data_IF_083366068846
#
_entry.id   IF_083366068846
#
_cell.length_a   1.000
_cell.length_b   1.000
_cell.length_c   1.000
_cell.angle_alpha   90.00
_cell.angle_beta   90.00
_cell.angle_gamma   90.00
#
_symmetry.space_group_name_H-M   'P 1'
#
loop_
_entity.id
_entity.type
_entity.pdbx_description
1 polymer ?
#
# COMPACT_ATOMS: atom_id res chain seq x y z
N UNK A 1 -27.35 -11.43 5.47
CA UNK A 1 -26.35 -11.94 6.05
C UNK A 1 -25.83 -13.17 4.40
N UNK A 2 -24.69 -13.06 4.35
CA UNK A 2 -23.70 -14.29 3.77
C UNK A 2 -22.52 -15.08 4.53
N UNK A 3 -23.38 -16.39 4.13
CA UNK A 3 -22.97 -17.61 4.90
C UNK A 3 -21.59 -18.47 4.16
N UNK A 4 -20.26 -18.20 3.71
CA UNK A 4 -19.25 -18.63 3.23
C UNK A 4 -19.23 -19.77 4.03
N UNK A 5 -19.06 -21.31 3.22
CA UNK A 5 -19.19 -22.79 4.12
C UNK A 5 -18.32 -23.74 3.48
N UNK A 6 -18.43 -24.83 4.10
CA UNK A 6 -17.35 -25.80 3.72
C UNK A 6 -15.74 -25.15 3.14
N UNK A 7 -15.29 -24.16 3.97
CA UNK A 7 -13.65 -23.52 3.28
C UNK A 7 -12.66 -24.13 4.28
N UNK A 8 -11.54 -23.59 4.02
CA UNK A 8 -10.31 -23.28 4.93
C UNK A 8 -10.39 -21.49 5.16
N UNK A 9 -10.53 -21.10 6.45
CA UNK A 9 -9.85 -20.07 6.83
C UNK A 9 -9.11 -20.14 7.42
N UNK A 10 -8.14 -18.67 6.91
CA UNK A 10 -7.05 -18.34 7.09
C UNK A 10 -7.50 -16.81 8.07
N UNK A 11 -7.58 -17.06 9.44
CA UNK A 11 -7.70 -15.86 9.86
C UNK A 11 -6.73 -14.59 10.23
N UNK A 12 -5.44 -14.77 10.41
CA UNK A 12 -4.47 -14.01 10.46
C UNK A 12 -3.56 -14.63 11.45
N UNK A 13 -3.81 -15.66 12.65
CA UNK A 13 -3.72 -16.38 13.64
C UNK A 13 -3.99 -18.14 13.79
N UNK A 14 -4.83 -18.37 12.94
CA UNK A 14 -4.87 -19.45 12.88
C UNK A 14 -5.55 -19.86 11.32
N UNK A 15 -5.65 -21.34 11.17
CA UNK A 15 -6.14 -22.23 9.98
C UNK A 15 -7.08 -23.19 10.20
N UNK A 16 -8.34 -22.52 9.98
CA UNK A 16 -9.35 -23.41 10.06
C UNK A 16 -10.17 -24.53 8.73
N UNK A 17 -10.15 -25.77 9.11
CA UNK A 17 -10.25 -26.05 7.79
C UNK A 17 -11.59 -26.93 8.25
N UNK A 18 -12.31 -27.32 7.08
CA UNK A 18 -14.02 -27.26 6.56
C UNK A 18 -15.17 -26.45 7.85
N UNK A 19 -14.34 -25.00 8.00
CA UNK A 19 -15.23 -23.74 8.67
C UNK A 19 -16.14 -23.04 7.75
N UNK A 20 -16.70 -21.71 8.03
CA UNK A 20 -17.78 -21.49 7.78
C UNK A 20 -17.58 -20.05 8.84
N UNK A 21 -17.61 -18.95 7.62
CA UNK A 21 -17.60 -17.51 7.90
C UNK A 21 -19.08 -16.30 7.65
N UNK A 22 -20.03 -16.35 8.41
CA UNK A 22 -21.31 -15.42 8.15
C UNK A 22 -20.87 -13.89 7.75
N UNK A 23 -21.49 -13.02 7.53
CA UNK A 23 -21.14 -11.69 7.22
C UNK A 23 -22.20 -11.23 7.28
N UNK A 24 -22.45 -10.22 8.02
CA UNK A 24 -23.44 -9.18 8.27
C UNK A 24 -22.94 -7.91 8.47
N UNK A 25 -24.16 -6.65 7.84
CA UNK A 25 -23.82 -5.73 8.11
C UNK A 25 -22.37 -5.06 7.65
N UNK A 26 -21.57 -6.00 6.70
CA UNK A 26 -20.19 -5.13 6.47
C UNK A 26 -19.19 -5.86 7.50
N UNK A 27 -19.42 -6.57 8.39
CA UNK A 27 -18.92 -7.19 9.49
C UNK A 27 -18.72 -9.08 9.39
N UNK A 28 -17.77 -9.51 10.11
CA UNK A 28 -18.19 -10.51 10.32
C UNK A 28 -18.62 -10.91 11.87
N UNK A 29 -19.37 -11.88 11.44
CA UNK A 29 -20.60 -12.28 12.50
C UNK A 29 -20.17 -13.22 13.26
N UNK A 30 -19.81 -14.47 12.53
CA UNK A 30 -19.19 -15.57 13.17
C UNK A 30 -18.22 -16.28 12.30
N UNK A 31 -17.42 -17.10 12.68
CA UNK A 31 -16.05 -17.89 12.31
C UNK A 31 -16.91 -19.09 12.94
N UNK A 32 -16.83 -20.31 12.12
CA UNK A 32 -16.82 -21.61 13.57
C UNK A 32 -17.05 -23.05 12.44
N UNK A 33 -17.62 -23.93 12.76
CA UNK A 33 -17.69 -25.28 12.69
C UNK A 33 -19.35 -25.09 11.26
N UNK A 34 -18.72 -25.11 10.03
CA UNK A 34 -20.02 -25.30 8.51
C UNK A 34 -21.06 -25.52 8.82
N UNK A 35 -21.59 -27.11 9.66
CA UNK A 35 -22.28 -27.44 9.76
C UNK A 35 -23.57 -26.61 11.03
N UNK A 36 -22.62 -26.08 12.07
CA UNK A 36 -23.25 -25.39 12.87
C UNK A 36 -23.78 -24.01 12.40
N UNK A 37 -23.11 -23.10 11.74
CA UNK A 37 -23.30 -21.96 11.25
C UNK A 37 -24.54 -22.15 10.29
N UNK A 38 -24.52 -23.14 9.30
CA UNK A 38 -25.51 -23.28 8.37
C UNK A 38 -26.77 -23.64 9.08
N UNK A 39 -26.83 -24.45 10.13
CA UNK A 39 -27.92 -24.93 11.20
C UNK A 39 -28.55 -23.40 11.89
N UNK A 40 -27.40 -22.68 12.53
CA UNK A 40 -27.80 -21.65 13.10
C UNK A 40 -28.62 -20.11 12.04
N UNK A 41 -28.24 -20.33 10.72
CA UNK A 41 -28.51 -19.42 9.63
C UNK A 41 -29.00 -20.13 8.56
N UNK A 42 -30.31 -20.67 8.53
CA UNK A 42 -31.06 -20.78 7.59
C UNK A 42 -31.62 -19.87 6.37
N UNK A 43 -31.71 -18.90 6.78
CA UNK A 43 -31.96 -17.63 5.85
C UNK A 43 -31.01 -17.12 5.01
N UNK A 44 -29.52 -17.02 5.78
CA UNK A 44 -28.29 -17.20 5.03
C UNK A 44 -28.21 -17.09 3.84
N UNK A 45 -27.95 -16.45 2.74
CA UNK A 45 -27.47 -16.31 1.13
C UNK A 45 -25.84 -17.34 1.49
N UNK A 46 -26.11 -18.56 1.01
CA UNK A 46 -24.86 -19.56 1.35
C UNK A 46 -23.90 -19.69 -0.19
N UNK A 47 -22.50 -19.39 0.02
CA UNK A 47 -21.93 -19.63 -0.79
C UNK A 47 -20.72 -20.63 -1.10
N UNK A 48 -20.56 -21.62 -1.32
CA UNK A 48 -19.41 -22.87 -1.20
C UNK A 48 -18.21 -22.26 -1.55
N UNK A 49 -17.63 -22.55 -0.11
CA UNK A 49 -15.89 -22.76 -0.14
C UNK A 49 -15.47 -23.73 -0.39
N UNK A 50 -16.16 -24.83 -1.15
CA UNK A 50 -15.29 -25.81 -1.19
C UNK A 50 -14.49 -25.55 -2.51
N UNK A 51 -13.05 -26.15 -2.64
CA UNK A 51 -11.66 -25.81 -2.86
C UNK A 51 -11.07 -24.21 -3.13
N UNK A 52 -11.61 -23.72 -2.19
CA UNK A 52 -11.49 -22.30 -1.46
C UNK A 52 -10.84 -22.27 0.08
N UNK A 53 -10.26 -21.46 -0.30
CA UNK A 53 -9.79 -20.66 1.05
C UNK A 53 -10.26 -19.12 1.67
N UNK A 54 -10.57 -18.77 2.67
CA UNK A 54 -11.07 -17.37 2.47
C UNK A 54 -9.42 -16.69 3.87
N UNK A 55 -9.27 -15.75 3.47
CA UNK A 55 -8.05 -14.87 3.95
C UNK A 55 -8.56 -13.43 4.46
N UNK A 56 -7.66 -12.53 5.21
CA UNK A 56 -7.61 -11.10 5.65
C UNK A 56 -7.29 -10.60 3.66
N UNK A 57 -8.08 -9.47 3.40
CA UNK A 57 -7.25 -8.82 2.12
C UNK A 57 -6.56 -8.20 2.42
N UNK A 58 -5.37 -7.74 1.51
CA UNK A 58 -4.37 -7.42 1.80
C UNK A 58 -4.53 -5.71 2.01
N UNK A 59 -3.73 -5.21 2.48
CA UNK A 59 -3.22 -3.69 2.78
C UNK A 59 -2.13 -2.81 2.28
N UNK A 60 -2.23 -2.49 1.28
CA UNK A 60 -1.22 -1.46 0.18
C UNK A 60 -1.18 0.07 0.67
N UNK A 61 -0.36 0.43 1.83
CA UNK A 61 -0.58 1.56 2.49
C UNK A 61 1.14 2.30 1.84
N UNK A 62 1.50 1.93 0.68
CA UNK A 62 2.35 3.07 -0.26
C UNK A 62 1.77 3.01 -1.53
N UNK A 63 1.23 3.74 -2.60
CA UNK A 63 0.73 2.86 -3.97
C UNK A 63 1.02 4.86 -5.24
N UNK A 64 1.49 4.84 -5.83
CA UNK A 64 1.22 5.81 -6.76
C UNK A 64 0.40 5.36 -8.07
N UNK A 65 -0.94 4.73 -7.83
CA UNK A 65 -1.69 4.33 -9.26
C UNK A 65 -1.51 4.86 -10.31
N UNK A 66 -1.65 5.76 -10.78
CA UNK A 66 -1.24 6.43 -12.15
C UNK A 66 0.39 6.13 -13.10
N UNK A 67 1.20 6.28 -11.73
CA UNK A 67 2.93 5.75 -12.44
C UNK A 67 2.56 4.15 -13.23
N UNK A 68 1.31 3.27 -13.26
CA UNK A 68 1.33 2.12 -14.07
C UNK A 68 1.88 2.67 -16.15
N UNK A 69 1.52 4.14 -16.18
CA UNK A 69 2.14 4.55 -17.14
C UNK A 69 3.86 4.51 -17.77
N UNK A 70 4.19 4.09 -16.38
CA UNK A 70 5.98 3.87 -16.42
C UNK A 70 6.47 2.60 -16.77
N UNK A 71 5.27 1.70 -16.51
CA UNK A 71 5.62 0.19 -16.58
C UNK A 71 6.46 -0.42 -17.78
N UNK A 72 7.27 -1.06 -17.66
CA UNK A 72 8.21 -1.45 -18.63
C UNK A 72 9.54 -0.56 -19.02
N UNK A 73 9.25 0.57 -18.62
CA UNK A 73 10.70 1.82 -18.72
C UNK A 73 11.04 2.19 -17.99
N UNK A 74 10.23 2.09 -16.61
CA UNK A 74 11.19 2.84 -15.22
C UNK A 74 12.41 1.50 -14.22
N UNK A 75 11.94 0.36 -14.88
CA UNK A 75 12.11 -0.44 -14.35
C UNK A 75 13.82 -1.38 -14.28
N UNK A 76 14.32 -0.79 -15.56
CA UNK A 76 15.69 -1.17 -15.77
C UNK A 76 16.23 0.32 -16.08
N UNK A 77 15.77 1.40 -16.37
CA UNK A 77 16.31 2.48 -16.42
C UNK A 77 16.74 3.65 -15.02
N UNK A 78 16.67 2.97 -13.87
CA UNK A 78 17.25 3.60 -12.84
C UNK A 78 18.87 3.45 -12.38
N UNK A 79 19.51 4.73 -12.08
CA UNK A 79 21.07 4.57 -11.93
C UNK A 79 21.05 3.87 -10.51
N UNK A 80 22.35 3.21 -10.38
CA UNK A 80 22.96 2.81 -9.24
C UNK A 80 22.32 3.57 -8.55
N UNK A 81 22.03 3.56 -7.06
CA UNK A 81 21.73 4.01 -6.01
C UNK A 81 22.99 4.05 -5.01
N UNK A 82 23.90 3.23 -5.27
CA UNK A 82 24.66 3.04 -4.25
C UNK A 82 26.04 3.99 -4.00
N UNK A 83 26.46 4.54 -3.17
CA UNK A 83 27.50 5.60 -3.15
C UNK A 83 28.53 5.31 -3.84
N UNK A 84 29.14 6.03 -4.95
CA UNK A 84 29.02 7.66 -4.58
C UNK A 84 27.99 8.10 -5.40
N UNK A 85 27.22 7.41 -5.43
CA UNK A 85 26.32 7.50 -7.13
C UNK A 85 25.03 8.59 -6.31
N UNK A 86 24.53 9.48 -6.48
CA UNK A 86 23.60 10.65 -5.91
C UNK A 86 22.70 10.94 -6.62
N UNK A 87 22.42 10.39 -7.62
CA UNK A 87 21.64 11.34 -8.79
C UNK A 87 19.76 10.32 -8.49
N UNK A 88 18.94 10.98 -9.10
CA UNK A 88 17.56 11.32 -8.66
C UNK A 88 16.88 10.12 -9.08
N UNK A 89 15.74 10.14 -9.05
CA UNK A 89 14.94 8.56 -9.39
C UNK A 89 14.83 8.46 -10.94
N UNK A 90 15.16 8.89 -11.61
CA UNK A 90 14.54 8.42 -12.92
C UNK A 90 15.18 9.05 -14.00
N UNK A 91 16.18 8.47 -15.09
CA UNK A 91 17.03 9.54 -15.78
C UNK A 91 16.10 10.35 -17.36
N UNK A 92 14.54 9.39 -17.10
CA UNK A 92 13.58 10.11 -18.02
C UNK A 92 12.20 10.67 -17.70
N UNK A 93 11.97 11.97 -17.81
CA UNK A 93 10.94 12.14 -17.38
C UNK A 93 9.45 11.42 -17.78
N UNK A 94 8.75 10.95 -16.86
CA UNK A 94 7.13 10.62 -16.97
C UNK A 94 6.57 11.71 -17.95
N UNK A 95 5.86 11.30 -18.93
CA UNK A 95 5.22 12.15 -20.14
C UNK A 95 3.90 12.77 -19.49
N UNK A 96 3.29 13.83 -19.61
CA UNK A 96 2.47 14.30 -19.14
C UNK A 96 1.03 14.19 -19.54
N UNK A 97 0.13 13.77 -18.72
CA UNK A 97 -0.90 13.17 -18.96
C UNK A 97 -2.39 14.09 -18.77
N UNK A 98 -3.00 14.57 -19.62
CA UNK A 98 -4.17 14.81 -19.04
C UNK A 98 -4.86 14.09 -17.88
N UNK A 99 -5.99 15.28 -17.32
CA UNK A 99 -6.42 14.96 -15.77
C UNK A 99 -7.57 13.58 -16.39
N UNK A 100 -8.08 13.35 -17.24
CA UNK A 100 -8.81 12.02 -17.61
C UNK A 100 -7.78 10.86 -18.23
N UNK A 101 -6.77 11.14 -18.79
CA UNK A 101 -5.64 10.35 -19.32
C UNK A 101 -5.35 9.54 -17.93
N UNK A 102 -5.07 10.23 -16.84
CA UNK A 102 -4.48 9.80 -15.42
C UNK A 102 -5.54 9.62 -14.23
N UNK A 103 -6.66 9.79 -14.84
CA UNK A 103 -7.77 9.00 -14.20
C UNK A 103 -7.97 7.28 -14.90
N UNK A 104 -7.66 7.22 -16.06
CA UNK A 104 -7.01 5.44 -16.39
C UNK A 104 -6.45 5.09 -16.01
N UNK A 105 -5.21 5.68 -15.83
CA UNK A 105 -4.05 4.92 -15.18
C UNK A 105 -3.96 4.44 -13.98
N UNK A 106 -4.76 5.23 -13.41
CA UNK A 106 -5.11 5.22 -11.94
C UNK A 106 -5.89 4.12 -11.95
N UNK A 107 -7.53 4.01 -12.60
CA UNK A 107 -8.22 2.63 -12.85
C UNK A 107 -7.58 1.29 -13.32
N UNK A 108 -6.74 1.50 -13.86
CA UNK A 108 -5.63 0.40 -14.42
C UNK A 108 -4.85 -0.11 -13.28
N UNK A 109 -4.21 0.70 -12.51
CA UNK A 109 -3.76 0.52 -11.05
C UNK A 109 -4.82 -0.14 -10.12
N UNK A 110 -5.46 0.94 -9.78
CA UNK A 110 -6.66 -0.39 -8.57
C UNK A 110 -7.37 -1.47 -8.97
N UNK A 111 -7.67 -1.52 -10.70
CA UNK A 111 -8.09 -2.79 -11.30
C UNK A 111 -7.10 -4.19 -10.97
N UNK A 112 -5.49 -3.94 -10.90
CA UNK A 112 -4.64 -4.71 -10.34
C UNK A 112 -4.66 -5.24 -9.37
N UNK A 113 -4.44 -4.02 -8.08
CA UNK A 113 -4.44 -3.95 -6.88
C UNK A 113 -5.87 -4.75 -6.71
N UNK A 114 -7.45 -4.76 -6.66
CA UNK A 114 -8.27 -5.40 -6.73
C UNK A 114 -7.86 -6.76 -6.94
N UNK A 115 -7.30 -7.05 -8.32
CA UNK A 115 -7.13 -8.60 -8.69
C UNK A 115 -6.10 -9.16 -8.12
N UNK A 116 -5.34 -8.82 -7.82
CA UNK A 116 -3.86 -8.89 -6.84
C UNK A 116 -4.66 -9.24 -5.08
N UNK A 117 -5.38 -8.71 -4.82
CA UNK A 117 -6.73 -9.21 -3.41
C UNK A 117 -6.66 -7.81 -2.35
N UNK A 118 -5.86 -6.62 -2.87
CA UNK A 118 -6.22 -5.73 -1.97
C UNK A 118 -7.96 -5.37 -1.68
N UNK A 119 -7.74 -5.17 -0.49
CA UNK A 119 -8.99 -4.47 -0.08
C UNK A 119 -8.84 -3.13 0.70
N UNK A 120 -7.63 -2.49 1.29
CA UNK A 120 -7.54 -1.47 1.47
C UNK A 120 -6.00 -1.03 0.95
N UNK A 121 -6.11 0.68 0.61
CA UNK A 121 -5.38 0.96 -0.50
C UNK A 121 -4.92 2.49 0.24
N UNK A 122 -3.40 3.30 0.35
CA UNK A 122 -2.76 4.75 0.63
C UNK A 122 -2.39 4.77 -0.63
N UNK A 123 -3.61 5.36 -1.40
CA UNK A 123 -2.83 6.56 -2.42
C UNK A 123 -2.05 7.55 -1.56
N UNK A 124 -0.66 7.98 -2.20
CA UNK A 124 0.40 9.14 -2.09
C UNK A 124 0.44 9.66 -3.90
N UNK A 125 -0.11 10.77 -3.76
CA UNK A 125 -0.59 11.34 -5.38
C UNK A 125 -0.50 13.06 -4.90
N UNK A 126 -0.52 14.03 -6.21
CA UNK A 126 -0.28 15.07 -6.26
C UNK A 126 -1.88 14.96 -6.91
N UNK A 127 -2.67 16.26 -7.15
CA UNK A 127 -3.85 16.55 -7.78
C UNK A 127 -4.94 15.55 -7.54
N UNK A 128 -5.18 14.53 -6.81
CA UNK A 128 -5.47 13.38 -6.01
C UNK A 128 -7.06 13.49 -6.64
N UNK A 129 -8.07 15.04 -6.37
CA UNK A 129 -9.40 15.82 -6.65
C UNK A 129 -9.57 15.27 -7.94
N UNK A 130 -8.59 15.05 -8.90
CA UNK A 130 -8.89 14.97 -10.77
C UNK A 130 -9.14 13.31 -11.06
N UNK A 131 -9.11 12.27 -10.05
CA UNK A 131 -9.36 11.19 -10.18
C UNK A 131 -9.78 10.63 -9.12
N UNK A 132 -10.20 11.46 -7.60
CA UNK A 132 -10.52 10.74 -6.35
C UNK A 132 -12.17 10.22 -6.97
N UNK A 133 -13.02 10.48 -7.44
CA UNK A 133 -14.48 9.84 -7.70
C UNK A 133 -13.65 8.42 -8.49
N UNK A 134 -13.56 8.40 -9.91
CA UNK A 134 -13.19 6.99 -10.37
C UNK A 134 -12.45 6.02 -9.47
N UNK A 135 -11.65 6.48 -8.46
CA UNK A 135 -11.06 5.26 -7.47
C UNK A 135 -11.94 5.57 -6.21
N UNK A 136 -13.01 6.56 -5.98
CA UNK A 136 -13.53 6.06 -5.01
C UNK A 136 -14.60 4.76 -5.44
N UNK A 137 -15.14 4.73 -7.16
CA UNK A 137 -15.91 4.12 -7.27
C UNK A 137 -15.19 2.56 -7.20
N UNK A 138 -14.50 2.55 -6.95
CA UNK A 138 -14.39 0.86 -7.41
C UNK A 138 -14.40 0.56 -6.34
N UNK A 139 -14.65 0.75 -4.92
CA UNK A 139 -14.91 0.00 -4.11
C UNK A 139 -13.98 -0.70 -2.95
N UNK A 140 -12.82 -0.30 -3.07
CA UNK A 140 -11.69 -0.20 -2.05
C UNK A 140 -11.66 1.10 -1.14
N UNK A 141 -11.28 0.52 0.00
CA UNK A 141 -11.47 1.07 1.20
C UNK A 141 -9.77 1.81 1.33
N UNK A 142 -10.50 3.10 1.38
CA UNK A 142 -8.92 4.16 0.65
C UNK A 142 -8.66 5.31 1.80
N UNK A 143 -7.43 5.53 1.90
CA UNK A 143 -6.38 6.68 2.32
C UNK A 143 -6.32 7.58 1.08
N UNK A 144 -6.71 8.86 0.80
CA UNK A 144 -6.25 9.57 0.07
C UNK A 144 -5.34 10.82 0.37
N UNK A 145 -4.27 10.74 0.20
CA UNK A 145 -2.91 11.16 0.74
C UNK A 145 -2.76 12.35 -0.20
N UNK A 146 -2.82 13.79 -0.67
CA UNK A 146 -2.85 14.70 -1.28
C UNK A 146 -1.40 15.10 -0.71
N UNK A 147 -0.32 14.96 -1.85
CA UNK A 147 1.18 15.69 -1.55
C UNK A 147 0.99 17.24 -1.69
N UNK A 148 2.31 17.38 -0.69
CA UNK A 148 2.66 18.95 -0.29
C UNK A 148 4.07 18.84 -0.36
N UNK A 149 4.62 19.91 -0.91
CA UNK A 149 6.36 19.96 -1.09
C UNK A 149 6.22 21.55 -1.32
N UNK A 150 7.87 22.43 -0.79
CA UNK A 150 7.94 23.50 -0.96
C UNK A 150 9.17 23.50 -1.81
N UNK A 151 10.10 22.73 -2.15
CA UNK A 151 11.14 22.89 -3.00
C UNK A 151 10.84 23.45 -4.31
N UNK A 152 11.10 24.36 -5.15
CA UNK A 152 11.47 24.33 -6.61
C UNK A 152 12.57 23.63 -6.95
N UNK A 153 11.62 23.66 -8.60
CA UNK A 153 12.72 22.69 -9.90
C UNK A 153 13.60 21.68 -9.63
N UNK A 154 12.58 20.72 -8.65
CA UNK A 154 13.64 19.41 -7.93
C UNK A 154 12.68 18.62 -8.05
N UNK A 155 13.25 17.53 -7.98
CA UNK A 155 12.98 16.24 -7.33
C UNK A 155 13.50 15.56 -6.57
N UNK A 156 13.57 14.34 -5.33
CA UNK A 156 13.50 13.18 -4.48
C UNK A 156 15.26 13.03 -5.21
N UNK A 157 16.23 13.63 -4.24
CA UNK A 157 17.68 13.07 -4.55
C UNK A 157 18.44 14.42 -5.76
N UNK A 158 17.48 15.35 -5.64
CA UNK A 158 18.21 16.52 -6.61
C UNK A 158 19.33 17.39 -5.48
N UNK A 159 20.64 17.30 -6.19
CA UNK A 159 21.66 17.84 -5.86
C UNK A 159 21.75 19.10 -5.52
N UNK A 160 20.98 19.64 -6.54
CA UNK A 160 20.77 21.32 -6.32
C UNK A 160 20.04 22.13 -5.03
N UNK A 161 20.57 23.26 -5.19
CA UNK A 161 20.15 24.27 -3.68
C UNK A 161 19.11 23.89 -3.44
N UNK A 162 18.34 24.06 -2.05
CA UNK A 162 17.30 24.20 -2.16
C UNK A 162 16.67 25.54 -1.79
N UNK A 163 15.43 25.69 -2.76
CA UNK A 163 14.82 27.06 -3.04
C UNK A 163 13.32 27.08 -2.23
N UNK A 164 12.97 27.29 -1.31
CA UNK A 164 12.00 27.43 -1.10
C UNK A 164 10.86 28.33 -1.93
N UNK A 165 9.52 27.86 -1.51
CA UNK A 165 8.42 28.61 -2.71
C UNK A 165 7.35 28.73 -1.74
N UNK A 166 6.69 29.42 -1.44
CA UNK A 166 5.60 29.45 0.01
C UNK A 166 4.56 29.11 -0.72
N UNK A 167 4.72 29.89 -2.83
CA UNK A 167 3.27 29.69 -3.30
C UNK A 167 3.15 28.02 -3.64
N UNK A 168 4.10 26.78 -3.68
CA UNK A 168 3.98 25.51 -3.69
C UNK A 168 3.78 25.10 -2.44
N UNK A 169 4.10 25.51 -0.99
CA UNK A 169 3.57 25.28 -0.16
C UNK A 169 1.89 25.57 0.32
N UNK A 170 1.33 26.94 -0.11
CA UNK A 170 0.28 27.15 -0.21
C UNK A 170 -0.33 26.62 -0.99
N UNK A 171 -0.30 26.39 -2.35
CA UNK A 171 -1.29 25.25 -2.86
C UNK A 171 -1.32 23.58 -2.54
N UNK A 172 -0.12 23.29 -1.71
CA UNK A 172 -0.01 21.92 -1.40
C UNK A 172 -1.23 21.92 -0.26
N UNK A 173 -0.83 22.71 0.68
CA UNK A 173 -1.79 22.55 1.57
C UNK A 173 -3.12 22.86 1.64
N UNK A 174 -3.69 23.59 0.75
CA UNK A 174 -5.03 24.02 -0.57
C UNK A 174 -5.33 22.86 -0.98
N UNK A 175 -4.44 22.46 -1.44
CA UNK A 175 -5.04 20.95 -2.07
C UNK A 175 -5.85 19.83 -1.19
N UNK A 176 -4.81 19.66 -0.05
CA UNK A 176 -4.57 18.85 0.66
C UNK A 176 -6.52 19.03 1.73
N UNK A 177 -6.88 20.26 2.10
CA UNK A 177 -7.77 20.99 3.04
C UNK A 177 -9.15 20.97 1.93
N UNK A 178 -8.57 20.85 0.87
CA UNK A 178 -10.31 21.11 -0.42
C UNK A 178 -10.31 19.27 -0.36
N UNK A 179 -9.13 18.60 -0.79
CA UNK A 179 -9.84 17.12 -0.84
C UNK A 179 -10.32 16.68 0.29
N UNK A 180 -9.45 16.96 1.49
CA UNK A 180 -10.25 16.80 2.97
C UNK A 180 -11.88 17.00 2.99
N UNK A 181 -12.43 18.10 2.85
CA UNK A 181 -13.68 18.59 2.99
C UNK A 181 -14.48 18.18 1.85
N UNK A 182 -13.98 17.46 1.07
CA UNK A 182 -14.66 16.89 -0.28
C UNK A 182 -15.07 15.40 0.19
N UNK A 183 -13.89 14.43 0.19
CA UNK A 183 -14.06 13.02 0.42
C UNK A 183 -13.68 12.67 2.19
N UNK A 184 -13.27 13.42 3.10
CA UNK A 184 -13.10 12.41 4.26
C UNK A 184 -14.43 12.09 5.25
N UNK A 185 -14.06 10.30 5.13
CA UNK A 185 -15.67 9.90 5.78
C UNK A 185 -16.79 9.65 4.99
N UNK A 186 -16.56 9.73 4.17
CA UNK A 186 -17.41 9.35 2.97
C UNK A 186 -17.68 7.74 1.94
N UNK A 187 -18.82 7.26 1.87
CA UNK A 187 -18.87 6.19 1.46
C UNK A 187 -18.67 5.17 2.88
N UNK A 188 -19.54 6.35 4.22
CA UNK A 188 -19.73 5.21 5.19
C UNK A 188 -18.31 5.29 5.80
N UNK A 189 -17.52 5.94 5.25
CA UNK A 189 -16.26 5.86 6.20
C UNK A 189 -15.14 5.08 5.75
N UNK A 190 -15.53 4.37 4.27
CA UNK A 190 -14.51 3.71 3.76
C UNK A 190 -13.45 4.21 2.84
N UNK A 191 -13.73 6.06 2.77
CA UNK A 191 -12.74 6.44 2.53
C UNK A 191 -12.24 7.70 3.56
N UNK A 192 -11.25 7.62 3.78
CA UNK A 192 -10.61 9.17 4.37
C UNK A 192 -9.70 9.60 3.83
N UNK A 193 -9.26 10.70 3.99
CA UNK A 193 -8.15 11.72 3.37
C UNK A 193 -7.13 11.68 4.52
N UNK A 194 -5.77 11.65 4.06
CA UNK A 194 -4.23 12.01 4.98
C UNK A 194 -3.63 13.50 4.13
N UNK A 195 -2.55 13.21 5.05
CA UNK A 195 -1.37 14.14 4.01
C UNK A 195 -0.47 13.45 3.89
N UNK A 196 0.37 13.94 2.58
CA UNK A 196 1.79 13.27 2.28
C UNK A 196 2.56 14.63 2.36
N UNK A 197 3.76 15.06 2.99
CA UNK A 197 5.00 15.31 2.68
C UNK A 197 5.53 14.64 1.56
N UNK A 198 6.04 15.41 0.60
CA UNK A 198 6.68 14.37 -0.42
C UNK A 198 8.12 13.68 -0.20
N UNK A 199 8.85 14.32 0.77
CA UNK A 199 10.27 13.58 0.97
C UNK A 199 11.41 15.22 1.88
N UNK A 200 12.35 14.69 3.34
CA UNK A 200 12.77 15.34 3.92
C UNK A 200 13.56 16.31 3.08
N UNK A 201 14.12 15.95 1.59
CA UNK A 201 14.92 16.83 0.65
C UNK A 201 13.92 17.53 -0.15
N UNK A 202 12.48 17.64 0.19
CA UNK A 202 11.11 18.33 -0.78
C UNK A 202 10.51 19.18 0.01
N UNK A 203 10.76 19.33 1.69
CA UNK A 203 10.13 20.10 2.73
C UNK A 203 10.59 20.88 3.47
N UNK A 204 10.58 21.65 3.66
CA UNK A 204 11.25 23.24 4.93
C UNK A 204 10.48 22.75 5.74
N UNK A 205 11.37 23.09 7.02
CA UNK A 205 10.80 23.14 8.55
C UNK A 205 9.19 23.84 8.20
N UNK A 206 9.47 24.85 8.15
CA UNK A 206 8.07 25.72 7.68
C UNK A 206 7.03 24.76 7.30
N UNK A 207 7.07 24.08 6.42
CA UNK A 207 5.82 23.21 5.38
C UNK A 207 5.87 22.13 6.88
N UNK A 208 6.82 21.59 6.87
CA UNK A 208 6.39 20.29 7.70
C UNK A 208 5.85 20.90 9.06
N UNK A 209 6.15 21.63 9.92
CA UNK A 209 5.36 22.65 10.89
C UNK A 209 3.61 22.43 10.69
N UNK A 210 3.70 23.09 8.99
CA UNK A 210 1.98 23.14 8.81
C UNK A 210 1.42 22.03 8.70
N UNK A 211 2.07 21.01 8.05
CA UNK A 211 1.09 19.44 7.60
C UNK A 211 1.00 18.92 9.10
N UNK A 212 2.14 19.06 10.17
CA UNK A 212 2.08 18.65 11.13
C UNK A 212 0.59 19.39 12.07
N UNK A 213 0.55 20.43 11.92
CA UNK A 213 -0.48 21.46 12.38
C UNK A 213 -1.79 21.04 12.45
N UNK A 214 -2.12 20.65 10.55
CA UNK A 214 -3.17 20.40 9.99
C UNK A 214 -3.69 19.07 10.17
N UNK A 215 -2.71 18.05 10.34
CA UNK A 215 -2.87 16.52 10.82
C UNK A 215 -3.35 16.48 12.15
N UNK A 216 -2.75 17.22 13.17
CA UNK A 216 -3.60 17.23 14.63
C UNK A 216 -4.30 17.67 14.77
N UNK A 217 -5.34 18.94 14.07
CA UNK A 217 -6.56 19.59 13.39
C UNK A 217 -7.62 18.34 13.25
N UNK A 218 -6.93 17.72 12.35
CA UNK A 218 -7.98 16.90 11.24
C UNK A 218 -7.76 15.63 11.77
N UNK A 219 -7.30 15.43 13.09
CA UNK A 219 -6.63 13.63 13.04
C UNK A 219 -6.37 13.03 12.29
N UNK A 220 -5.87 13.22 11.08
CA UNK A 220 -5.48 12.45 10.25
C UNK A 220 -4.17 11.63 10.32
N UNK A 221 -3.83 10.75 9.25
CA UNK A 221 -2.59 10.31 8.85
C UNK A 221 -2.14 11.09 8.24
N UNK A 222 -0.56 10.61 8.19
CA UNK A 222 0.36 11.17 7.26
C UNK A 222 1.00 10.08 6.48
N UNK A 223 1.83 10.57 5.31
CA UNK A 223 2.64 9.69 4.91
C UNK A 223 3.59 10.67 4.16
N UNK A 224 5.20 9.53 3.84
CA UNK A 224 6.39 10.66 3.22
C UNK A 224 7.34 9.58 3.00
N UNK A 225 7.68 10.12 1.76
CA UNK A 225 9.06 9.00 1.39
C UNK A 225 10.13 9.48 2.24
N UNK A 226 11.04 8.26 2.33
CA UNK A 226 11.92 7.99 3.35
C UNK A 226 13.36 7.90 3.40
N UNK A 227 14.01 8.27 3.21
CA UNK A 227 15.55 7.78 2.97
C UNK A 227 15.20 6.24 1.95
N UNK A 228 14.78 7.01 0.93
CA UNK A 228 14.65 6.18 -0.54
C UNK A 228 15.78 5.60 -1.39
N UNK A 229 16.59 6.86 -1.95
CA UNK A 229 18.17 6.57 -2.13
C UNK A 229 18.79 7.30 -1.29
N UNK A 230 20.47 6.49 -2.06
CA UNK A 230 21.58 7.59 -1.19
C UNK A 230 21.31 9.18 -2.05
N UNK A 231 21.03 9.52 -2.76
CA UNK A 231 20.81 11.18 -3.43
C UNK A 231 20.21 11.77 -2.52
N UNK A 232 18.51 11.09 -1.70
CA UNK A 232 18.24 12.15 -0.80
C UNK A 232 18.96 11.70 0.40
N UNK A 233 19.62 11.01 0.98
CA UNK A 233 20.46 11.29 2.31
C UNK A 233 21.25 12.35 1.48
N UNK A 234 22.27 12.32 0.73
CA UNK A 234 23.13 13.21 0.02
C UNK A 234 23.05 14.98 0.29
N UNK A 235 21.28 14.92 -0.49
CA UNK A 235 20.53 15.90 -0.65
C UNK A 235 20.20 16.86 0.85
N UNK A 236 19.96 15.89 1.81
CA UNK A 236 19.57 16.01 3.10
C UNK A 236 20.56 17.09 4.03
N UNK A 237 21.38 15.85 3.91
CA UNK A 237 22.92 16.38 4.37
C UNK A 237 23.81 17.32 4.40
N UNK A 238 23.28 17.90 2.81
CA UNK A 238 24.36 18.83 2.27
C UNK A 238 23.52 20.48 2.67
N UNK A 239 22.00 19.64 2.56
CA UNK A 239 21.16 21.36 3.07
C UNK A 239 20.76 21.29 4.52
N UNK A 240 20.70 20.51 5.31
CA UNK A 240 20.41 20.62 6.82
C UNK A 240 21.44 19.81 7.71
N UNK A 241 22.83 19.77 7.22
CA UNK A 241 23.85 18.72 8.26
C UNK A 241 23.73 17.83 8.71
N UNK A 242 22.59 17.05 8.53
CA UNK A 242 22.28 15.62 9.41
C UNK A 242 21.39 14.71 8.51
N UNK A 243 20.85 13.43 9.01
CA UNK A 243 20.20 12.55 8.15
C UNK A 243 18.88 12.69 7.80
N UNK A 244 18.41 12.32 6.87
CA UNK A 244 16.82 12.49 7.09
C UNK A 244 15.94 12.13 7.97
N UNK A 245 16.46 11.17 8.85
CA UNK A 245 15.31 10.91 9.70
C UNK A 245 15.56 11.63 11.25
N UNK A 246 17.05 12.43 11.02
CA UNK A 246 17.64 12.83 11.96
C UNK A 246 16.24 14.39 11.81
N UNK A 247 16.56 14.88 10.83
CA UNK A 247 15.99 15.92 10.35
C UNK A 247 14.65 16.08 10.84
N UNK A 248 13.69 14.85 10.23
CA UNK A 248 12.41 15.08 10.86
C UNK A 248 12.28 14.44 12.24
N UNK A 249 12.97 13.63 13.11
CA UNK A 249 12.90 13.88 14.81
C UNK A 249 13.25 15.09 14.95
N UNK A 250 14.36 16.14 14.56
CA UNK A 250 14.49 17.60 15.33
C UNK A 250 13.27 18.37 14.91
N UNK A 251 12.18 18.35 13.78
CA UNK A 251 11.22 18.70 13.19
C UNK A 251 9.97 18.35 14.31
N UNK A 252 10.21 17.42 14.92
CA UNK A 252 8.82 16.71 15.98
C UNK A 252 8.04 16.24 15.05
N UNK A 253 8.70 15.71 13.12
CA UNK A 253 7.64 15.14 12.63
C UNK A 253 7.26 13.44 12.92
N UNK A 254 7.98 13.42 13.41
CA UNK A 254 8.22 11.63 13.48
C UNK A 254 6.86 11.37 14.95
N UNK A 255 5.76 10.45 14.35
CA UNK A 255 4.67 10.05 15.50
C UNK A 255 3.93 8.31 15.19
N UNK A 256 3.07 8.07 15.47
CA UNK A 256 2.93 6.51 15.78
C UNK A 256 1.73 6.22 14.74
N UNK A 257 0.66 7.71 13.86
CA UNK A 257 0.47 7.93 12.66
C UNK A 257 0.95 7.93 11.35
N UNK A 258 2.49 8.34 11.61
CA UNK A 258 2.84 8.35 10.20
C UNK A 258 3.34 7.18 9.72
N UNK A 259 3.31 6.62 8.31
CA UNK A 259 3.83 6.23 7.16
C UNK A 259 4.63 6.75 6.44
N UNK A 260 6.42 6.02 6.95
CA UNK A 260 7.29 5.91 6.05
C UNK A 260 7.28 5.42 5.25
N UNK A 261 7.32 5.64 4.36
CA UNK A 261 8.02 4.76 3.02
C UNK A 261 9.10 4.39 2.88
N UNK A 262 9.39 3.23 2.22
CA UNK A 262 10.62 2.65 1.75
C UNK A 262 11.82 2.25 3.18
N UNK A 263 12.33 3.87 3.57
CA UNK A 263 13.46 3.18 4.60
C UNK A 263 14.39 2.35 4.39
N UNK A 264 15.13 2.32 3.19
CA UNK A 264 16.22 1.90 2.35
C UNK A 264 17.42 2.00 2.63
N UNK A 265 17.82 3.74 2.43
CA UNK A 265 18.92 4.22 3.23
C UNK A 265 19.53 4.73 4.64
N UNK A 266 19.32 3.92 5.18
CA UNK A 266 19.40 4.35 6.66
C UNK A 266 20.70 4.42 7.06
N UNK A 267 21.25 4.94 8.06
CA UNK A 267 22.69 4.94 8.59
C UNK A 267 22.64 5.91 10.01
N UNK A 268 23.43 5.47 11.28
CA UNK A 268 23.55 5.95 12.52
C UNK A 268 22.59 5.34 13.02
N UNK A 269 22.04 6.27 13.62
CA UNK A 269 20.38 5.84 14.33
C UNK A 269 19.26 5.78 14.28
N UNK A 270 19.19 6.26 12.70
CA UNK A 270 17.41 6.39 12.15
C UNK A 270 16.45 5.42 12.44
N UNK A 271 17.28 4.26 12.39
CA UNK A 271 16.00 3.08 12.54
C UNK A 271 15.42 3.16 14.47
N UNK A 272 16.33 3.57 15.23
CA UNK A 272 15.89 3.52 16.26
C UNK A 272 14.94 5.22 16.77
N UNK A 273 15.67 5.69 16.02
CA UNK A 273 14.04 7.18 16.10
C UNK A 273 13.21 6.99 15.27
N UNK A 274 12.85 6.06 14.49
CA UNK A 274 11.54 5.56 14.00
C UNK A 274 11.17 5.04 15.17
N UNK A 275 11.61 3.80 15.22
CA UNK A 275 11.33 2.45 16.60
C UNK A 275 10.91 3.51 17.84
N UNK A 276 11.47 4.25 18.09
CA UNK A 276 11.30 5.23 19.36
C UNK A 276 9.62 6.20 19.75
N UNK A 277 9.64 6.65 18.18
CA UNK A 277 8.20 7.63 17.44
C UNK A 277 7.18 6.51 17.16
N UNK A 278 7.51 5.16 17.44
CA UNK A 278 6.52 3.64 16.98
C UNK A 278 5.93 4.19 15.59
N UNK A 279 6.72 4.64 14.29
CA UNK A 279 6.15 5.65 13.18
C UNK A 279 6.14 3.54 12.39
N UNK A 280 4.82 3.60 11.38
CA UNK A 280 4.71 2.62 10.51
C UNK A 280 5.69 2.85 9.12
N UNK A 281 6.12 1.88 8.74
CA UNK A 281 7.08 1.38 7.69
C UNK A 281 6.26 0.49 6.64
N UNK A 282 6.08 1.29 5.70
CA UNK A 282 6.03 0.76 4.22
C UNK A 282 7.04 0.17 3.53
N UNK A 283 7.35 -1.14 3.18
CA UNK A 283 8.35 -2.30 3.35
C UNK A 283 7.41 -2.47 1.77
N UNK A 284 8.07 -1.76 0.67
CA UNK A 284 7.94 -1.98 -0.91
C UNK A 284 8.55 -2.71 -1.43
N UNK A 285 8.75 -3.68 -1.14
CA UNK A 285 9.59 -4.94 -1.37
C UNK A 285 9.79 -5.47 -2.72
N UNK A 286 9.21 -5.12 -3.45
CA UNK A 286 8.51 -5.68 -4.76
C UNK A 286 9.63 -4.07 -5.58
N UNK A 287 9.40 -3.08 -5.11
CA UNK A 287 10.61 -2.00 -6.19
C UNK A 287 11.63 -1.89 -5.44
N UNK A 288 11.96 -2.18 -3.68
CA UNK A 288 12.91 -2.57 -3.56
C UNK A 288 14.09 -3.82 -3.67
N UNK A 289 13.33 -4.15 -4.53
CA UNK A 289 13.97 -5.56 -5.11
C UNK A 289 14.26 -5.08 -6.44
N UNK A 290 13.47 -4.54 -7.26
CA UNK A 290 13.87 -4.46 -8.94
C UNK A 290 15.29 -2.99 -8.58
N UNK A 291 15.18 -1.98 -7.31
CA UNK A 291 16.49 -1.10 -6.93
C UNK A 291 17.35 -1.86 -6.87
N UNK A 292 17.62 -2.87 -5.77
CA UNK A 292 18.85 -3.39 -5.46
C UNK A 292 19.15 -2.51 -3.73
N UNK A 293 18.01 -2.28 -3.27
CA UNK A 293 18.18 -1.77 -2.34
C UNK A 293 17.24 -2.04 -1.04
N UNK A 294 17.32 -2.27 0.26
CA UNK A 294 16.56 -2.87 0.81
C UNK A 294 16.39 -2.34 2.24
N UNK A 295 15.18 -2.25 2.90
CA UNK A 295 14.96 -1.85 4.62
C UNK A 295 15.43 -2.54 5.33
N UNK A 296 16.20 -2.30 6.69
CA UNK A 296 16.14 -3.69 7.78
C UNK A 296 14.79 -3.96 8.56
N UNK A 297 14.20 -4.07 7.78
CA UNK A 297 13.04 -4.90 8.50
C UNK A 297 12.73 -5.07 9.76
N UNK A 298 13.73 -6.25 9.81
CA UNK A 298 14.00 -7.21 11.46
C UNK A 298 14.50 -6.20 12.50
N UNK A 299 15.26 -5.06 11.62
CA UNK A 299 15.89 -4.16 12.58
C UNK A 299 14.64 -3.16 13.53
N UNK A 300 14.06 -2.93 11.94
CA UNK A 300 12.94 -1.52 12.29
C UNK A 300 12.22 -2.27 13.07
N UNK A 301 11.85 -3.10 13.10
CA UNK A 301 10.62 -4.30 14.07
C UNK A 301 11.11 -4.36 15.56
N UNK A 302 12.72 -5.08 15.72
CA UNK A 302 12.59 -4.76 16.80
C UNK A 302 13.53 -3.26 17.71
N UNK A 303 13.42 -2.25 17.06
CA UNK A 303 13.59 -1.33 17.22
C UNK A 303 11.62 -0.74 17.77
N UNK A 304 10.95 -1.21 17.03
CA UNK A 304 9.40 -0.81 17.67
C UNK A 304 8.82 -0.06 16.58
N UNK A 305 9.08 -0.21 15.20
CA UNK A 305 8.35 0.05 14.37
C UNK A 305 7.19 -1.07 13.69
N UNK A 306 5.76 -0.03 13.88
CA UNK A 306 5.03 -1.53 12.96
C UNK A 306 5.71 -1.53 11.47
N UNK A 307 5.52 -2.74 10.66
CA UNK A 307 6.01 -2.74 9.43
C UNK A 307 4.15 -3.07 8.61
N UNK A 308 4.61 -2.80 7.47
CA UNK A 308 3.06 -2.68 6.38
C UNK A 308 3.60 -2.96 4.96
N UNK A 309 2.66 -3.75 4.26
CA UNK A 309 3.62 -3.63 2.99
C UNK A 309 2.87 -1.98 1.71
N UNK A 310 3.33 -2.01 1.13
CA UNK A 310 3.20 -1.15 -0.24
C UNK A 310 3.74 -1.94 -1.63
N UNK A 311 3.31 -1.31 -2.96
CA UNK A 311 3.49 -1.76 -4.15
C UNK A 311 4.36 -0.87 -4.57
N UNK A 312 4.30 0.58 -4.30
CA UNK A 312 5.12 1.83 -4.89
C UNK A 312 4.15 1.99 -5.81
N UNK A 313 5.17 1.78 -6.82
CA UNK A 313 4.75 2.51 -8.62
C UNK A 313 4.76 1.06 -9.54
N UNK A 314 4.29 1.30 -10.87
CA UNK A 314 4.47 0.71 -11.84
C UNK A 314 3.70 -1.38 -11.35
N UNK A 315 3.69 -1.85 -10.59
CA UNK A 315 2.95 -2.76 -10.68
C UNK A 315 2.35 -2.89 -9.22
N UNK A 316 0.72 -2.96 -8.89
CA UNK A 316 -0.06 -3.12 -7.84
C UNK A 316 -0.34 -4.79 -6.99
N UNK A 317 0.53 -5.52 -7.42
CA UNK A 317 0.54 -6.93 -7.14
C UNK A 317 0.92 -7.45 -5.84
N UNK A 318 0.03 -7.46 -4.60
CA UNK A 318 0.19 -7.66 -3.82
C UNK A 318 0.92 -9.08 -3.35
N UNK A 319 0.25 -10.25 -4.02
CA UNK A 319 0.94 -11.69 -3.84
C UNK A 319 2.25 -10.97 -3.79
N UNK A 320 2.95 -10.15 -5.37
CA UNK A 320 4.45 -10.44 -5.58
C UNK A 320 4.93 -9.27 -4.07
N UNK A 321 4.48 -8.40 -4.10
CA UNK A 321 5.31 -7.92 -2.71
C UNK A 321 5.36 -8.95 -1.55
N UNK A 322 4.45 -9.40 -0.93
CA UNK A 322 4.55 -10.17 0.48
C UNK A 322 5.44 -11.40 0.21
N UNK A 323 5.15 -12.03 -1.03
CA UNK A 323 6.47 -13.19 -1.43
C UNK A 323 8.18 -12.58 -1.20
N UNK A 324 8.23 -11.22 -2.35
CA UNK A 324 9.50 -11.12 -2.21
C UNK A 324 9.82 -10.34 -1.09
N UNK A 325 9.11 -9.77 -0.35
CA UNK A 325 9.09 -9.10 1.08
C UNK A 325 10.04 -10.72 2.33
N UNK A 326 9.31 -11.50 2.03
CA UNK A 326 9.46 -12.64 2.67
C UNK A 326 10.89 -13.04 2.42
N UNK A 327 11.34 -13.19 0.79
CA UNK A 327 12.66 -14.29 0.32
C UNK A 327 13.67 -12.85 0.72
N UNK A 328 14.12 -11.36 0.57
CA UNK A 328 14.42 -10.61 0.41
C UNK A 328 15.00 -10.30 2.73
N UNK A 329 13.92 -10.45 2.96
CA UNK A 329 14.41 -10.70 4.38
C UNK A 329 15.10 -11.97 5.07
N UNK A 330 14.84 -12.95 4.15
CA UNK A 330 15.68 -14.51 4.15
C UNK A 330 17.35 -14.34 4.05
N UNK A 331 16.69 -13.77 2.54
CA UNK A 331 18.63 -13.85 1.71
C UNK A 331 19.19 -12.61 3.25
N UNK A 332 19.04 -11.55 3.75
CA UNK A 332 19.32 -10.76 4.36
C UNK A 332 19.60 -10.97 5.39
N UNK A 333 18.75 -11.82 5.94
CA UNK A 333 19.14 -12.51 7.37
C UNK A 333 20.33 -14.01 7.21
N UNK A 334 20.06 -14.02 6.60
CA UNK A 334 20.97 -15.44 6.40
C UNK A 334 20.17 -16.72 6.54
N UNK A 335 18.69 -16.64 7.06
CA UNK A 335 18.10 -17.84 7.43
C UNK A 335 16.84 -17.90 6.79
N UNK A 336 16.75 -19.45 6.09
CA UNK A 336 15.83 -19.69 5.28
C UNK A 336 14.46 -19.98 6.06
N UNK A 337 14.34 -19.99 7.81
CA UNK A 337 13.10 -19.93 8.20
C UNK A 337 12.27 -18.86 8.82
N UNK A 338 13.36 -17.61 8.80
CA UNK A 338 12.85 -16.62 9.04
C UNK A 338 12.86 -15.23 8.37
N UNK A 339 11.99 -14.43 8.26
CA UNK A 339 10.75 -14.22 8.73
C UNK A 339 10.01 -15.68 8.31
N UNK A 340 8.34 -15.73 8.89
CA UNK A 340 7.44 -16.97 8.56
C UNK A 340 6.54 -16.73 7.75
N UNK A 341 5.57 -17.08 6.95
CA UNK A 341 4.77 -17.41 5.81
C UNK A 341 3.95 -16.31 7.13
N UNK A 342 3.49 -16.37 8.11
CA UNK A 342 2.27 -15.78 9.22
C UNK A 342 2.69 -14.65 9.60
N UNK A 343 4.32 -14.32 9.66
CA UNK A 343 4.82 -12.82 9.48
C UNK A 343 4.41 -12.25 8.09
N UNK A 344 5.03 -12.64 7.01
CA UNK A 344 5.14 -11.84 5.76
C UNK A 344 3.38 -11.56 5.95
N UNK A 345 2.33 -12.73 5.76
CA UNK A 345 1.20 -12.14 5.64
C UNK A 345 0.78 -11.17 6.86
N UNK A 346 0.62 -10.96 7.59
CA UNK A 346 1.17 -9.94 8.95
C UNK A 346 1.24 -8.56 8.38
N UNK A 347 2.57 -8.52 7.73
CA UNK A 347 3.07 -7.22 7.17
C UNK A 347 1.71 -6.94 5.65
N UNK A 348 1.23 -7.62 5.02
CA UNK A 348 0.73 -7.32 4.19
C UNK A 348 -0.58 -7.27 4.63
N UNK A 349 -1.00 -7.52 5.75
CA UNK A 349 -2.41 -7.58 5.89
C UNK A 349 -2.97 -6.41 7.29
N UNK A 350 -2.63 -7.15 8.22
CA UNK A 350 -3.07 -6.59 9.87
C UNK A 350 -1.73 -5.75 9.89
N UNK A 351 -0.51 -5.24 9.59
CA UNK A 351 0.43 -4.40 9.74
C UNK A 351 -0.50 -3.29 9.07
N UNK A 352 -0.62 -3.59 7.94
CA UNK A 352 -1.10 -2.34 6.92
C UNK A 352 -2.32 -1.86 7.31
N UNK A 353 -3.14 -2.75 7.90
CA UNK A 353 -4.87 -1.70 8.23
C UNK A 353 -4.72 -0.96 9.70
N UNK A 354 -3.12 -1.67 10.59
CA UNK A 354 -3.09 -0.37 11.66
C UNK A 354 -2.20 0.26 11.35
N UNK A 355 -1.16 0.44 9.84
CA UNK A 355 -0.97 1.64 9.68
C UNK A 355 -1.59 2.58 8.91
N UNK A 356 -2.95 2.75 8.79
CA UNK A 356 -3.92 2.80 8.46
C UNK A 356 -4.90 3.41 9.73
N UNK A 357 -4.35 3.07 10.80
CA UNK A 357 -5.13 3.55 11.93
C UNK A 357 -6.59 2.68 11.65
N UNK A 358 -6.62 1.49 11.04
CA UNK A 358 -8.12 0.59 11.28
C UNK A 358 -8.03 -0.23 12.37
N UNK A 359 -8.48 -0.67 13.10
CA UNK A 359 -8.15 -1.95 14.32
C UNK A 359 -8.55 -2.53 13.88
N UNK A 360 -9.87 -2.76 13.52
CA UNK A 360 -10.75 -3.86 13.55
C UNK A 360 -10.85 -4.23 11.93
N UNK A 361 -9.71 -4.31 11.47
CA UNK A 361 -9.27 -4.73 9.84
C UNK A 361 -7.90 -5.49 9.83
N UNK A 362 -8.04 -6.10 8.90
CA UNK A 362 -7.12 -7.23 8.19
C UNK A 362 -6.58 -8.57 8.88
N UNK A 363 -7.51 -8.70 9.94
CA UNK A 363 -7.40 -10.55 10.44
C UNK A 363 -9.16 -10.84 10.30
N UNK A 364 -9.49 -11.76 10.32
CA UNK A 364 -10.99 -12.46 10.50
C UNK A 364 -11.11 -12.68 11.66
N UNK A 365 -12.01 -12.03 12.40
CA UNK A 365 -12.64 -12.30 13.70
C UNK A 365 -13.88 -12.05 13.84
N UNK A 366 -14.65 -12.48 15.13
CA UNK A 366 -16.53 -11.75 14.77
C UNK A 366 -16.34 -10.25 15.20
N UNK A 367 -16.80 -9.80 14.57
CA UNK A 367 -17.09 -8.22 15.10
C UNK A 367 -15.98 -7.32 14.23
N UNK A 368 -15.14 -8.02 13.62
CA UNK A 368 -14.27 -6.86 12.64
C UNK A 368 -14.58 -6.81 11.63
N UNK A 369 -14.37 -5.94 10.67
CA UNK A 369 -14.65 -6.01 9.10
C UNK A 369 -14.58 -6.75 8.13
N UNK A 370 -15.79 -6.88 7.40
CA UNK A 370 -15.51 -7.89 5.94
C UNK A 370 -14.56 -7.47 5.18
N UNK A 371 -13.35 -7.70 5.36
CA UNK A 371 -12.87 -6.66 4.43
C UNK A 371 -12.06 -8.36 4.48
N UNK A 372 -11.83 -9.53 2.97
CA UNK A 372 -11.79 -10.58 2.73
C UNK A 372 -11.44 -10.38 1.50
N UNK A 373 -10.74 -11.69 1.05
CA UNK A 373 -10.68 -12.46 0.25
C UNK A 373 -10.47 -13.71 0.32
N UNK A 374 -11.04 -14.48 -1.03
CA UNK A 374 -11.06 -16.20 -1.11
C UNK A 374 -10.45 -16.41 -2.32
N UNK A 375 -9.44 -17.28 -2.36
CA UNK A 375 -8.37 -17.80 -3.13
C UNK A 375 -8.82 -19.16 -3.20
N UNK A 376 -8.33 -19.43 -5.00
CA UNK A 376 -8.34 -20.68 -5.37
C UNK A 376 -7.61 -21.88 -4.87
N UNK A 377 -7.84 -23.04 -4.59
CA UNK A 377 -6.90 -23.51 -4.19
C UNK A 377 -6.61 -25.00 -4.35
N UNK A 378 -7.38 -25.56 -5.76
CA UNK A 378 -7.19 -26.44 -6.49
C UNK A 378 -6.47 -26.05 -8.02
N UNK A 379 -5.40 -25.46 -7.41
CA UNK A 379 -4.41 -25.32 -8.71
C UNK A 379 -3.13 -25.98 -8.13
N UNK A 380 -2.27 -26.26 -9.98
CA UNK A 380 -1.48 -27.24 -9.61
C UNK A 380 -0.48 -26.84 -9.16
N UNK A 381 0.34 -25.52 -8.33
CA UNK A 381 1.05 -25.12 -7.68
C UNK A 381 0.81 -25.02 -6.29
N UNK A 382 -0.92 -24.62 -6.14
CA UNK A 382 -0.90 -24.74 -4.64
C UNK A 382 -1.31 -26.13 -3.61
N UNK A 383 -1.16 -27.27 -4.81
CA UNK A 383 -1.35 -28.68 -4.30
C UNK A 383 0.25 -29.58 -3.79
N UNK A 384 -0.06 -30.34 -3.17
CA UNK A 384 -1.20 -30.97 -2.22
C UNK A 384 -1.61 -29.31 -0.43
N UNK A 385 -2.15 -29.48 0.10
CA UNK A 385 -2.76 -28.42 0.34
C UNK A 385 -2.60 -28.56 2.19
N UNK A 386 -1.14 -29.24 2.67
CA UNK A 386 -1.21 -29.60 3.70
C UNK A 386 -0.75 -28.48 4.98
N UNK A 387 -0.47 -27.49 4.49
CA UNK A 387 -0.03 -25.50 5.14
C UNK A 387 -0.67 -25.13 3.91
N UNK A 388 -1.38 -24.53 4.07
CA UNK A 388 -2.58 -23.92 3.10
C UNK A 388 -1.55 -22.73 2.73
N UNK A 389 -2.18 -21.89 3.89
CA UNK A 389 -1.04 -20.83 4.63
C UNK A 389 0.65 -20.55 4.15
N UNK A 390 1.16 -21.15 4.47
CA UNK A 390 2.88 -21.63 3.84
C UNK A 390 2.66 -21.34 2.66
N UNK A 391 1.97 -22.50 1.92
CA UNK A 391 1.66 -23.02 0.49
C UNK A 391 1.32 -21.35 -0.81
N UNK A 392 0.38 -20.94 0.01
CA UNK A 392 -0.28 -19.70 -0.48
C UNK A 392 1.05 -18.25 -0.57
N UNK A 393 1.40 -18.29 0.49
CA UNK A 393 2.62 -17.17 0.58
C UNK A 393 4.07 -17.46 -0.03
N UNK A 394 4.33 -18.91 -0.11
CA UNK A 394 5.74 -19.65 -1.17
C UNK A 394 5.55 -19.09 -2.87
N UNK A 395 3.93 -20.12 -3.14
CA UNK A 395 3.86 -20.39 -4.05
C UNK A 395 2.65 -19.37 -4.77
N UNK A 396 1.58 -19.05 -3.99
CA UNK A 396 0.33 -17.97 -4.87
C UNK A 396 0.89 -17.13 -5.48
N UNK A 397 -0.20 -16.81 -6.46
CA UNK A 397 -0.46 -16.21 -7.85
C UNK A 397 -1.30 -15.28 -7.34
N UNK A 398 -1.62 -13.57 -7.79
CA UNK A 398 -2.30 -13.29 -8.19
C UNK A 398 -3.92 -13.43 -8.44
N UNK A 399 -3.44 -14.33 -9.55
CA UNK A 399 -4.38 -15.26 -10.59
C UNK A 399 -5.25 -16.39 -9.69
N UNK A 400 -4.61 -16.59 -8.46
CA UNK A 400 -5.82 -17.37 -7.42
C UNK A 400 -6.50 -16.13 -6.80
N UNK A 401 -6.51 -15.37 -6.70
CA UNK A 401 -7.47 -14.57 -6.54
C UNK A 401 -8.60 -14.81 -6.84
N UNK A 402 -9.86 -15.48 -6.61
CA UNK A 402 -11.30 -15.63 -7.16
C UNK A 402 -12.20 -14.04 -6.76
N UNK A 403 -12.09 -13.34 -5.37
CA UNK A 403 -13.30 -13.16 -5.06
C UNK A 403 -13.00 -12.15 -3.92
N UNK A 404 -12.78 -10.72 -3.96
CA UNK A 404 -12.59 -9.91 -3.05
C UNK A 404 -13.91 -8.72 -2.76
N UNK A 405 -14.13 -8.87 -1.24
CA UNK A 405 -14.76 -8.20 -0.63
C UNK A 405 -14.44 -7.24 0.40
N UNK A 406 -15.35 -6.14 0.26
CA UNK A 406 -14.84 -4.72 1.59
C UNK A 406 -16.09 -4.23 2.18
N UNK A 407 -15.76 -4.36 3.10
CA UNK A 407 -17.14 -3.77 3.70
C UNK A 407 -18.17 -4.92 3.98
N UNK A 408 -17.88 -6.46 3.69
CA UNK A 408 -19.42 -7.00 3.40
C UNK A 408 -19.93 -6.93 1.56
N UNK A 409 -18.96 -6.46 0.98
CA UNK A 409 -20.10 -5.79 -0.84
C UNK A 409 -18.54 -6.65 -1.27
N UNK A 410 -18.87 -7.48 -2.40
CA UNK A 410 -17.96 -8.37 -3.28
C UNK A 410 -17.82 -6.79 -4.32
N UNK A 411 -16.65 -6.70 -4.74
CA UNK A 411 -16.29 -5.83 -5.48
C UNK A 411 -15.62 -6.50 -6.36
N UNK A 412 -14.88 -8.07 -6.35
CA UNK A 412 -14.94 -8.64 -7.22
C UNK A 412 -15.36 -9.94 -6.88
N UNK A 413 -15.67 -11.16 -7.72
CA UNK A 413 -16.55 -12.21 -7.37
C UNK A 413 -16.01 -13.19 -8.91
N UNK A 414 -15.77 -14.59 -8.42
CA UNK A 414 -15.56 -15.55 -9.51
C UNK A 414 -14.60 -15.19 -10.69
N UNK A 415 -14.00 -13.99 -10.16
CA UNK A 415 -12.88 -14.06 -11.18
C UNK A 415 -13.27 -12.57 -11.85
N UNK A 416 -14.44 -11.99 -11.66
CA UNK A 416 -14.60 -11.18 -12.33
C UNK A 416 -15.39 -9.54 -10.79
N UNK A 417 -14.55 -8.49 -11.94
CA UNK A 417 -14.18 -7.62 -11.18
C UNK A 417 -15.58 -6.83 -11.39
N UNK A 418 -16.41 -6.31 -10.39
CA UNK A 418 -17.94 -5.62 -10.20
C UNK A 418 -18.07 -4.51 -10.58
N UNK A 419 -16.88 -4.02 -9.96
CA UNK A 419 -17.00 -2.07 -9.75
C UNK A 419 -16.50 -1.72 -10.97
N UNK A 420 -16.32 -2.13 -12.25
CA UNK A 420 -15.17 -1.50 -13.19
C UNK A 420 -15.25 -2.20 -14.60
N UNK A 421 -15.30 -1.31 -15.41
CA UNK A 421 -15.21 -2.14 -17.16
C UNK A 421 -13.80 -2.52 -17.29
N UNK A 422 -13.51 -3.61 -16.84
CA UNK A 422 -12.45 -3.70 -16.77
C UNK A 422 -11.31 -3.80 -18.64
N UNK A 423 -12.11 -4.15 -19.66
CA UNK A 423 -11.76 -4.45 -20.79
C UNK A 423 -11.66 -3.13 -21.13
N UNK A 424 -12.88 -2.35 -20.96
CA UNK A 424 -12.74 -0.78 -21.57
C UNK A 424 -11.39 -0.26 -20.88
N UNK A 425 -11.35 -0.10 -19.90
CA UNK A 425 -10.18 0.43 -18.77
C UNK A 425 -8.72 -0.14 -19.76
N UNK A 426 -8.58 -1.72 -19.72
CA UNK A 426 -7.31 -1.76 -19.84
C UNK A 426 -6.89 -1.72 -21.83
N UNK A 427 -7.87 -1.62 -22.62
CA UNK A 427 -7.84 -1.19 -23.76
C UNK A 427 -7.43 0.83 -23.77
N UNK A 428 -8.34 1.56 -22.92
CA UNK A 428 -8.32 2.77 -23.28
C UNK A 428 -6.54 2.66 -22.75
N UNK A 429 -6.11 2.29 -21.77
CA UNK A 429 -4.93 2.66 -20.98
C UNK A 429 -3.36 2.00 -21.91
N UNK A 430 -3.73 1.31 -22.53
CA UNK A 430 -3.04 0.56 -23.81
C UNK A 430 -2.83 1.48 -24.55
N UNK A 431 -3.72 2.12 -25.13
CA UNK A 431 -3.37 3.38 -26.19
C UNK A 431 -3.35 5.02 -25.38
N UNK A 432 -3.11 4.77 -24.45
CA UNK A 432 -3.35 6.61 -23.49
C UNK A 432 -1.18 5.92 -23.74
N UNK A 433 -1.25 4.62 -22.83
CA UNK A 433 0.65 4.52 -22.70
C UNK A 433 1.56 4.44 -24.12
N UNK A 434 1.01 3.40 -24.94
CA UNK A 434 1.51 3.56 -26.23
C UNK A 434 1.80 5.38 -27.51
N UNK A 435 0.47 6.15 -27.05
CA UNK A 435 0.76 7.71 -27.44
C UNK A 435 1.73 8.58 -26.76
N UNK A 436 1.81 8.35 -25.23
CA UNK A 436 2.45 8.93 -24.30
C UNK A 436 4.43 8.56 -24.81
N UNK A 437 4.47 8.12 -24.73
CA UNK A 437 5.88 7.30 -25.37
C UNK A 437 6.49 7.13 -26.29
N UNK A 438 5.84 7.45 -27.34
CA UNK A 438 6.10 7.80 -28.82
C UNK A 438 6.95 8.41 -29.24
N UNK A 439 8.32 7.66 -29.34
CA UNK A 439 9.16 8.77 -29.81
C UNK A 439 10.38 9.72 -28.41
N UNK A 440 9.78 8.99 -27.34
CA UNK A 440 10.02 9.05 -26.32
C UNK A 440 11.17 8.24 -25.85
N UNK A 441 11.58 6.92 -25.65
CA UNK A 441 12.52 5.73 -25.84
C UNK A 441 13.11 5.61 -27.11
#
# INVERSE_FOLDING_TARGET
MILIHDTTIITGEAVLEGAAIAIEGGRIAAIGDSASLIAGHPDAVRISGVDRAVMPGFANIHTHLGMTLARGVFEDLSPPHAPPFCGGLSPIPLPALSVEENAVMVQLGALEAIRSGTTALLEDGAHIAGYAEPLVATGLRLVLAERAWDREGASIGDPAPFTVSDALADAGMERIARLHAAWHGREGGRVAVGLAAWAPDMCSPALLGRISALREKLGALCTIHLNQIWGEVAAVQAQRGCLPTEYLAAEGFLHDRLVAAHCRCMAGLEEKLLGGARVNVAFNSAIAARRGLSPRVSVLQAEGCNIGMGTDNMAEDMVEVMRTGLFMERIRREDGRQPTPEEALGWATRGGFRAMGIADGGWLAPGNKADLIMIRTDRAHLVPRVKMLATFVHQGQASDVESVMVDGRWIMRDGRVLTMDEAAIIKAADAIGQRAWAGKL
#
